data_IF_655558505025
#
_entry.id   IF_655558505025
#
_cell.length_a   1.000
_cell.length_b   1.000
_cell.length_c   1.000
_cell.angle_alpha   90.00
_cell.angle_beta   90.00
_cell.angle_gamma   90.00
#
_symmetry.space_group_name_H-M   'P 1'
#
loop_
_entity.id
_entity.type
_entity.pdbx_description
1 polymer ?
#
# COMPACT_ATOMS: atom_id res chain seq x y z
N UNK A 1 9.81 -21.71 -53.65
CA UNK A 1 10.00 -23.28 -52.94
C UNK A 1 9.78 -23.12 -51.79
N UNK A 2 8.65 -23.34 -50.37
CA UNK A 2 7.06 -23.74 -50.85
C UNK A 2 6.32 -23.74 -49.38
N UNK A 3 5.19 -23.26 -50.09
CA UNK A 3 4.42 -22.66 -48.57
C UNK A 3 3.79 -24.25 -48.31
N UNK A 4 2.94 -24.25 -47.32
CA UNK A 4 1.86 -24.74 -46.43
C UNK A 4 2.36 -26.18 -45.22
N UNK A 5 1.74 -26.10 -44.35
CA UNK A 5 0.52 -25.24 -44.08
C UNK A 5 0.31 -26.55 -42.73
N UNK A 6 -0.56 -25.50 -41.50
CA UNK A 6 -1.22 -26.52 -40.57
C UNK A 6 -1.66 -27.59 -41.12
N UNK A 7 -2.09 -28.42 -40.77
CA UNK A 7 -3.43 -29.23 -40.36
C UNK A 7 -3.87 -29.34 -39.01
N UNK A 8 -5.12 -29.20 -38.53
CA UNK A 8 -6.42 -28.96 -37.88
C UNK A 8 -6.47 -30.85 -38.30
N UNK A 9 -6.55 -31.46 -36.93
CA UNK A 9 -7.62 -32.96 -37.09
C UNK A 9 -8.00 -32.61 -35.87
N UNK A 10 -9.44 -32.28 -35.46
CA UNK A 10 -10.52 -33.07 -34.41
C UNK A 10 -10.90 -34.47 -34.75
N UNK A 11 -10.88 -35.35 -34.09
CA UNK A 11 -12.58 -36.15 -33.26
C UNK A 11 -12.20 -37.37 -33.04
N UNK A 12 -13.23 -37.34 -31.69
CA UNK A 12 -14.00 -38.66 -31.08
C UNK A 12 -13.73 -40.08 -32.12
N UNK A 13 -13.37 -41.09 -31.49
CA UNK A 13 -14.60 -42.36 -31.31
C UNK A 13 -14.45 -43.32 -30.48
N UNK A 14 -15.76 -43.82 -30.02
CA UNK A 14 -16.48 -44.87 -28.44
C UNK A 14 -15.97 -45.79 -29.76
N UNK A 15 -15.57 -46.77 -28.81
CA UNK A 15 -16.05 -47.78 -29.27
C UNK A 15 -15.32 -49.46 -28.53
N UNK A 16 -16.52 -49.77 -27.26
CA UNK A 16 -16.99 -51.15 -26.70
C UNK A 16 -15.82 -52.40 -26.75
N UNK A 17 -15.80 -52.86 -25.50
CA UNK A 17 -15.82 -53.96 -24.66
C UNK A 17 -15.01 -55.25 -25.05
N UNK A 18 -14.31 -55.49 -23.87
CA UNK A 18 -14.45 -56.77 -23.86
C UNK A 18 -13.91 -56.87 -21.82
N UNK A 19 -15.10 -57.97 -21.72
CA UNK A 19 -14.79 -58.23 -19.75
C UNK A 19 -14.02 -60.03 -20.06
N UNK A 20 -13.17 -59.92 -19.31
CA UNK A 20 -13.75 -61.26 -18.26
C UNK A 20 -12.83 -61.15 -16.63
N UNK A 21 -13.95 -62.09 -15.99
CA UNK A 21 -13.53 -62.70 -14.61
C UNK A 21 -13.00 -61.87 -13.08
N UNK A 22 -13.69 -62.75 -12.14
CA UNK A 22 -13.73 -61.82 -10.81
C UNK A 22 -12.11 -62.16 -9.81
N UNK A 23 -11.81 -61.34 -9.26
CA UNK A 23 -11.58 -61.31 -8.26
C UNK A 23 -10.96 -60.10 -7.35
N UNK A 24 -11.61 -59.88 -5.82
CA UNK A 24 -11.15 -59.17 -5.30
C UNK A 24 -11.23 -57.63 -5.18
N UNK A 25 -12.30 -57.76 -4.20
CA UNK A 25 -12.93 -56.60 -3.79
C UNK A 25 -11.76 -55.77 -2.90
N UNK A 26 -11.08 -55.52 -3.30
CA UNK A 26 -10.25 -54.31 -1.88
C UNK A 26 -11.09 -53.16 -1.38
N UNK A 27 -11.87 -53.62 -0.37
CA UNK A 27 -12.33 -52.24 0.46
C UNK A 27 -11.63 -51.61 0.75
N UNK A 28 -11.12 -50.25 0.00
CA UNK A 28 -10.67 -49.55 0.84
C UNK A 28 -11.39 -48.14 2.22
N UNK A 29 -10.73 -48.71 2.96
CA UNK A 29 -11.36 -47.90 3.93
C UNK A 29 -10.82 -46.79 3.82
N UNK A 30 -11.35 -45.63 3.46
CA UNK A 30 -11.29 -44.11 3.64
C UNK A 30 -11.52 -43.80 5.39
N UNK A 31 -10.53 -43.49 5.89
CA UNK A 31 -10.64 -43.31 6.92
C UNK A 31 -10.61 -41.68 6.57
N UNK A 32 -11.91 -41.34 6.73
CA UNK A 32 -12.40 -39.76 7.20
C UNK A 32 -11.98 -39.58 8.47
N UNK A 33 -10.43 -38.86 8.27
CA UNK A 33 -9.85 -38.19 9.33
C UNK A 33 -10.76 -36.52 9.10
N UNK A 34 -11.85 -36.70 10.15
CA UNK A 34 -11.91 -35.83 10.77
C UNK A 34 -10.92 -34.93 11.07
N UNK A 35 -10.12 -34.06 10.16
CA UNK A 35 -9.47 -32.86 11.09
C UNK A 35 -10.62 -31.74 11.98
N UNK A 36 -10.21 -31.77 13.27
CA UNK A 36 -10.80 -31.11 14.33
C UNK A 36 -10.88 -29.58 13.72
N UNK A 37 -11.40 -28.97 13.13
CA UNK A 37 -11.63 -27.08 12.73
C UNK A 37 -10.99 -26.97 14.09
N UNK A 38 -9.50 -26.36 14.25
CA UNK A 38 -9.10 -25.21 14.52
C UNK A 38 -10.54 -24.34 15.13
N UNK A 39 -10.20 -23.59 16.08
CA UNK A 39 -11.46 -22.97 16.70
C UNK A 39 -11.10 -21.77 15.79
N UNK A 40 -12.37 -21.41 14.68
CA UNK A 40 -11.89 -20.21 14.28
C UNK A 40 -12.21 -19.27 15.01
N UNK A 41 -11.14 -18.22 15.52
CA UNK A 41 -10.64 -17.58 16.42
C UNK A 41 -11.99 -16.31 15.99
N UNK A 42 -12.76 -15.65 16.78
CA UNK A 42 -14.10 -14.90 16.26
C UNK A 42 -13.45 -13.66 15.52
N UNK A 43 -14.21 -12.99 14.54
CA UNK A 43 -13.69 -11.95 13.75
C UNK A 43 -13.34 -10.74 15.41
N UNK A 44 -12.20 -10.63 15.71
CA UNK A 44 -12.15 -8.88 16.52
C UNK A 44 -12.53 -8.21 16.28
N UNK A 45 -13.75 -7.92 17.42
CA UNK A 45 -14.65 -6.61 17.18
C UNK A 45 -13.86 -5.17 17.00
N UNK A 46 -14.01 -4.37 15.97
CA UNK A 46 -13.17 -3.06 15.63
C UNK A 46 -13.60 -2.49 17.12
N UNK A 47 -12.76 -1.79 17.41
CA UNK A 47 -12.31 -1.43 18.84
C UNK A 47 -13.01 -0.08 19.05
N UNK A 48 -12.93 0.91 17.68
CA UNK A 48 -13.25 2.40 17.16
C UNK A 48 -13.80 2.52 15.95
N UNK A 49 -14.97 1.72 15.54
CA UNK A 49 -15.64 2.06 14.26
C UNK A 49 -15.75 3.05 13.32
N UNK A 50 -16.14 3.90 14.43
CA UNK A 50 -16.49 5.61 13.96
C UNK A 50 -15.45 6.45 13.85
N UNK A 51 -13.98 5.86 14.25
CA UNK A 51 -12.76 6.77 14.03
C UNK A 51 -12.73 7.46 12.63
N UNK A 52 -12.03 8.87 12.70
CA UNK A 52 -11.81 9.09 11.22
C UNK A 52 -10.28 9.35 11.25
N UNK A 53 -10.40 9.81 10.33
CA UNK A 53 -8.75 10.36 10.10
C UNK A 53 -8.08 11.29 11.04
N UNK A 54 -9.27 12.24 10.64
CA UNK A 54 -9.30 13.80 11.27
C UNK A 54 -8.76 13.38 13.15
N UNK A 55 -9.28 12.52 13.57
CA UNK A 55 -8.31 12.37 14.82
C UNK A 55 -7.83 11.92 15.50
N UNK A 56 -6.80 11.32 14.18
CA UNK A 56 -5.14 10.36 14.25
C UNK A 56 -4.31 11.96 14.64
N UNK A 57 -3.09 11.21 14.79
CA UNK A 57 -1.55 11.85 14.82
C UNK A 57 -1.59 12.95 13.50
N UNK A 58 -2.14 12.33 12.93
CA UNK A 58 -1.43 13.13 11.35
C UNK A 58 -2.32 14.40 11.36
N UNK A 59 -3.80 14.97 11.89
CA UNK A 59 -4.35 15.89 12.20
C UNK A 59 -3.96 16.39 13.03
N UNK A 60 -4.32 15.62 14.55
CA UNK A 60 -4.09 16.64 15.80
C UNK A 60 -2.51 16.96 16.03
N UNK A 61 -1.78 16.38 15.25
CA UNK A 61 -0.42 16.94 15.61
C UNK A 61 -0.20 18.10 14.57
N UNK A 62 -0.80 18.19 13.79
CA UNK A 62 -0.74 19.15 12.24
C UNK A 62 -1.36 20.80 12.82
N UNK A 63 -1.06 21.54 12.16
CA UNK A 63 -1.52 22.96 11.77
C UNK A 63 -2.40 23.44 10.66
N UNK A 64 -3.20 24.31 11.22
CA UNK A 64 -4.06 24.82 10.22
C UNK A 64 -3.36 26.39 9.54
N UNK A 65 -3.05 25.58 8.15
CA UNK A 65 -1.84 27.15 7.50
C UNK A 65 -3.14 27.50 6.60
N UNK A 66 -3.63 29.17 6.64
CA UNK A 66 -4.66 29.56 5.47
C UNK A 66 -3.45 30.14 4.48
N UNK A 67 -4.19 29.97 3.52
CA UNK A 67 -3.08 30.38 2.20
C UNK A 67 -4.55 30.27 1.17
N UNK A 68 -4.58 31.55 0.61
CA UNK A 68 -5.63 32.26 -0.69
C UNK A 68 -7.12 31.56 -0.11
N UNK A 69 -7.32 31.84 1.13
CA UNK A 69 -8.83 31.41 1.01
C UNK A 69 -9.34 30.33 1.33
N UNK A 70 -8.21 29.29 1.16
CA UNK A 70 -8.65 28.14 2.03
C UNK A 70 -7.65 27.53 3.06
N UNK A 71 -7.86 26.69 3.93
CA UNK A 71 -7.19 26.09 5.16
C UNK A 71 -6.55 24.83 5.01
N UNK A 72 -5.02 24.71 5.06
CA UNK A 72 -4.45 24.30 4.36
C UNK A 72 -4.27 23.40 5.97
N UNK A 73 -3.68 22.00 5.87
CA UNK A 73 -2.91 21.37 6.93
C UNK A 73 -1.57 21.12 6.75
N UNK A 74 -0.99 21.82 7.91
CA UNK A 74 0.40 21.66 7.83
C UNK A 74 1.19 20.84 8.76
N UNK A 75 2.03 19.53 8.55
CA UNK A 75 2.11 18.38 8.89
C UNK A 75 4.01 19.06 9.52
N UNK A 76 4.14 19.11 10.17
CA UNK A 76 5.85 19.27 10.57
C UNK A 76 7.02 17.93 9.81
N UNK A 77 7.86 18.65 9.78
CA UNK A 77 8.59 17.49 8.98
C UNK A 77 10.44 17.72 9.83
N UNK A 78 10.71 16.79 9.48
CA UNK A 78 12.82 16.47 9.97
C UNK A 78 13.14 17.97 9.47
N UNK A 79 12.73 18.77 8.76
CA UNK A 79 13.55 19.96 7.78
C UNK A 79 12.88 20.97 9.10
N UNK A 80 13.77 21.57 9.66
CA UNK A 80 13.41 22.91 10.51
C UNK A 80 12.82 24.20 9.70
N UNK A 81 11.97 24.56 10.56
CA UNK A 81 10.94 25.49 10.04
C UNK A 81 9.99 25.46 8.87
N UNK A 82 9.69 24.19 8.11
CA UNK A 82 9.18 23.69 7.14
C UNK A 82 8.46 22.72 7.74
N UNK A 83 7.01 22.69 6.73
CA UNK A 83 6.07 21.89 7.11
C UNK A 83 5.60 21.21 5.78
N UNK A 84 5.31 20.51 6.07
CA UNK A 84 4.11 19.33 3.86
C UNK A 84 3.19 19.77 4.56
N UNK A 85 2.48 21.06 3.18
CA UNK A 85 1.45 21.59 3.11
C UNK A 85 0.55 20.99 2.40
N UNK A 86 -0.61 20.42 2.72
CA UNK A 86 -1.79 19.55 2.01
C UNK A 86 -3.28 20.12 2.38
N UNK A 87 -4.00 20.04 1.29
CA UNK A 87 -4.84 20.10 1.03
C UNK A 87 -6.11 18.76 1.98
N UNK A 88 -7.02 18.92 2.34
CA UNK A 88 -7.58 17.52 2.96
C UNK A 88 -8.54 16.83 1.38
N UNK A 89 -8.50 18.29 0.97
CA UNK A 89 -10.09 18.04 -0.62
C UNK A 89 -8.85 16.74 -1.46
N UNK A 90 -7.82 16.74 -1.13
CA UNK A 90 -6.94 16.41 -2.41
C UNK A 90 -6.24 15.20 -1.93
N UNK A 91 -6.37 14.73 -0.90
CA UNK A 91 -5.94 13.55 -0.13
C UNK A 91 -6.98 12.27 -0.93
N UNK A 92 -5.92 11.32 -1.50
CA UNK A 92 -6.61 10.19 -1.28
C UNK A 92 -6.81 9.32 0.09
N UNK A 93 -7.86 9.11 0.86
CA UNK A 93 -8.15 8.70 1.70
C UNK A 93 -8.41 7.32 1.87
N UNK A 94 -7.69 6.40 2.25
CA UNK A 94 -8.31 4.51 2.92
C UNK A 94 -8.10 4.09 3.96
N UNK A 95 -8.20 5.13 4.67
CA UNK A 95 -8.27 5.12 6.33
C UNK A 95 -9.18 4.21 6.67
N UNK A 96 -9.14 3.52 7.67
CA UNK A 96 -10.06 2.12 8.25
C UNK A 96 -9.30 1.81 8.98
N UNK A 97 -10.03 2.65 10.23
CA UNK A 97 -10.26 1.74 11.86
C UNK A 97 -9.78 0.50 12.27
N UNK A 98 -10.60 -0.17 11.76
CA UNK A 98 -11.01 -1.67 11.60
C UNK A 98 -9.77 -3.13 10.63
N UNK A 99 -9.20 -1.99 9.78
CA UNK A 99 -7.98 -3.33 9.44
C UNK A 99 -7.04 -2.57 10.01
N UNK A 100 -5.78 -4.03 10.33
CA UNK A 100 -4.63 -3.84 10.73
C UNK A 100 -3.54 -3.29 9.74
N UNK A 101 -3.89 -2.68 8.59
CA UNK A 101 -3.20 -1.33 8.11
C UNK A 101 -3.89 -1.20 6.90
N UNK A 102 -4.22 0.47 7.29
CA UNK A 102 -4.52 1.54 6.43
C UNK A 102 -3.99 2.13 5.89
N UNK A 103 -4.45 3.18 4.61
CA UNK A 103 -3.40 4.32 4.17
C UNK A 103 -4.03 5.73 3.90
N UNK A 104 -3.87 6.93 3.99
CA UNK A 104 -4.10 7.65 2.94
C UNK A 104 -2.37 8.38 1.81
N UNK A 105 -2.61 8.35 0.89
CA UNK A 105 -1.73 9.50 0.09
C UNK A 105 -2.13 10.92 0.16
N UNK A 106 -0.83 11.53 0.80
CA UNK A 106 -1.10 13.31 0.63
C UNK A 106 -0.67 13.74 -0.14
N UNK A 107 -1.15 14.64 -1.11
CA UNK A 107 -0.73 15.45 -2.19
C UNK A 107 -0.51 16.90 -1.63
N UNK A 108 0.73 16.94 -1.83
CA UNK A 108 1.22 18.31 -1.38
C UNK A 108 2.78 19.83 -1.55
N UNK A 109 2.86 20.58 -0.96
CA UNK A 109 4.35 21.45 -1.46
C UNK A 109 4.87 21.08 0.05
N UNK A 110 6.26 21.46 0.38
CA UNK A 110 6.57 22.14 1.17
C UNK A 110 6.78 23.47 1.26
N UNK A 111 6.46 23.76 2.82
CA UNK A 111 6.56 25.54 2.85
C UNK A 111 6.17 25.67 4.13
N UNK A 112 5.99 27.10 4.87
CA UNK A 112 5.97 27.89 6.14
C UNK A 112 4.52 28.16 6.51
N UNK A 113 4.66 27.98 7.58
CA UNK A 113 3.23 28.52 8.22
C UNK A 113 2.93 30.22 8.19
N UNK A 114 4.06 31.11 7.76
CA UNK A 114 3.46 31.99 7.23
C UNK A 114 3.08 32.72 5.98
N UNK A 115 4.14 31.97 5.06
CA UNK A 115 4.20 32.48 3.56
C UNK A 115 3.11 31.15 3.02
N UNK A 116 3.37 29.94 3.67
CA UNK A 116 2.38 28.78 2.94
C UNK A 116 2.95 28.10 1.95
N UNK A 117 2.42 27.51 0.69
CA UNK A 117 3.52 26.43 0.14
C UNK A 117 4.81 27.15 -0.71
N UNK A 118 5.28 26.82 -0.83
CA UNK A 118 6.50 27.18 -1.84
C UNK A 118 6.27 27.53 -3.26
N UNK A 119 5.41 26.73 -3.74
CA UNK A 119 4.80 26.67 -5.10
C UNK A 119 6.14 26.47 -6.45
N UNK A 120 6.68 25.63 -5.68
CA UNK A 120 7.64 25.38 -6.52
C UNK A 120 7.74 24.06 -7.14
N UNK A 121 8.19 23.74 -8.24
CA UNK A 121 8.05 22.16 -8.61
C UNK A 121 9.07 21.15 -7.97
N UNK A 122 9.99 21.88 -7.01
CA UNK A 122 10.71 21.15 -6.01
C UNK A 122 10.10 20.92 -4.74
N UNK A 123 9.39 21.81 -4.06
CA UNK A 123 8.50 21.58 -3.11
C UNK A 123 7.39 20.79 -3.18
N UNK A 124 6.80 20.48 -4.41
CA UNK A 124 5.51 19.03 -4.39
C UNK A 124 5.87 17.90 -4.13
N UNK A 125 5.22 17.33 -3.40
CA UNK A 125 5.56 15.67 -3.59
C UNK A 125 4.55 15.03 -2.89
N UNK A 126 4.66 13.61 -3.11
CA UNK A 126 3.74 13.04 -2.24
C UNK A 126 4.38 12.05 -1.32
N UNK A 127 3.11 11.90 -0.12
CA UNK A 127 3.22 10.94 1.15
C UNK A 127 2.57 9.98 1.23
N UNK A 128 3.06 8.72 1.35
CA UNK A 128 1.76 7.72 1.63
C UNK A 128 1.94 7.63 3.45
N UNK A 129 0.45 7.77 4.42
CA UNK A 129 1.01 7.61 5.81
C UNK A 129 0.17 6.19 6.05
N UNK A 130 0.61 5.47 6.54
CA UNK A 130 -0.43 4.30 7.28
C UNK A 130 -0.41 4.41 8.31
N UNK A 131 -1.60 3.38 8.57
CA UNK A 131 -2.10 3.60 10.17
C UNK A 131 -2.07 1.88 10.33
N UNK A 132 -1.82 1.63 11.99
CA UNK A 132 -2.41 0.46 12.14
C UNK A 132 -4.02 0.34 13.18
N UNK A 133 -5.13 0.26 12.36
CA UNK A 133 -6.77 0.62 13.15
C UNK A 133 -6.47 2.05 12.87
N UNK A 134 -6.48 2.53 13.92
CA UNK A 134 -6.85 4.13 14.26
C UNK A 134 -5.32 4.73 15.00
N UNK A 135 -4.40 4.11 14.88
CA UNK A 135 -3.19 4.67 15.39
C UNK A 135 -2.40 4.73 13.67
N UNK A 136 -1.78 6.05 13.51
CA UNK A 136 -0.77 6.69 12.73
C UNK A 136 0.43 5.77 13.00
N UNK A 137 1.19 5.18 11.94
CA UNK A 137 2.45 4.70 12.09
C UNK A 137 3.41 5.71 11.74
N UNK A 138 4.22 6.11 12.71
CA UNK A 138 5.48 6.88 12.75
C UNK A 138 6.89 6.14 12.46
N UNK A 139 7.30 5.01 12.41
CA UNK A 139 8.36 4.18 12.15
C UNK A 139 8.31 2.98 11.60
N UNK A 140 8.85 3.12 10.35
CA UNK A 140 9.53 4.54 9.95
C UNK A 140 8.84 6.07 9.91
N UNK A 141 9.52 6.92 9.62
CA UNK A 141 9.01 8.20 9.61
C UNK A 141 8.51 7.92 8.23
N UNK A 142 7.04 8.74 7.91
CA UNK A 142 6.77 8.67 6.53
C UNK A 142 7.39 9.80 5.83
N UNK A 143 8.14 9.54 3.95
CA UNK A 143 8.82 9.95 3.94
C UNK A 143 8.30 10.39 2.26
N UNK A 144 8.47 12.10 2.07
CA UNK A 144 8.51 12.42 1.19
C UNK A 144 8.65 11.87 -0.21
N UNK A 145 8.03 11.63 -1.25
CA UNK A 145 8.60 11.43 -2.60
C UNK A 145 7.75 11.86 -3.59
N UNK A 146 8.81 11.92 -4.91
CA UNK A 146 7.64 13.22 -5.88
C UNK A 146 6.42 12.87 -6.38
N UNK A 147 6.02 11.43 -6.52
CA UNK A 147 4.99 10.89 -6.68
C UNK A 147 4.42 9.32 -5.91
N UNK A 148 3.25 9.60 -5.67
CA UNK A 148 2.43 8.06 -5.02
C UNK A 148 1.98 7.11 -6.33
N UNK A 149 2.51 6.61 -7.69
CA UNK A 149 2.09 6.14 -8.69
C UNK A 149 0.66 5.37 -8.64
N UNK A 150 0.46 4.19 -7.54
CA UNK A 150 -0.64 3.27 -7.11
C UNK A 150 -0.39 2.98 -5.52
N UNK A 151 -1.31 3.00 -5.12
CA UNK A 151 -1.44 1.86 -3.62
C UNK A 151 -2.54 0.73 -3.62
N UNK A 152 -2.00 -0.67 -3.94
CA UNK A 152 -3.22 -1.65 -4.11
C UNK A 152 -3.26 -2.59 -2.32
N UNK A 153 -4.12 -3.16 -1.91
CA UNK A 153 -4.14 -3.30 -0.97
C UNK A 153 -3.79 -4.78 -1.48
N UNK A 154 -2.92 -5.70 -0.85
CA UNK A 154 -2.70 -7.30 -1.14
C UNK A 154 -3.32 -8.05 -0.20
N UNK A 155 -3.37 -7.70 1.14
CA UNK A 155 -4.08 -8.56 2.39
C UNK A 155 -4.37 -7.25 3.58
N UNK A 156 -4.92 -7.37 4.84
CA UNK A 156 -5.24 -6.82 5.86
C UNK A 156 -3.79 -6.58 6.10
N UNK A 157 -2.62 -7.08 6.71
CA UNK A 157 -1.43 -6.39 6.50
C UNK A 157 -0.26 -6.03 5.44
N UNK A 158 -0.59 -5.83 4.25
CA UNK A 158 0.03 -5.82 3.62
C UNK A 158 -0.30 -4.61 2.17
N UNK A 159 0.27 -3.98 2.02
CA UNK A 159 -0.44 -2.79 1.06
C UNK A 159 1.24 -2.85 -0.01
N UNK A 160 0.78 -2.92 -1.37
CA UNK A 160 1.44 -2.51 -2.44
C UNK A 160 1.52 -0.80 -3.00
N UNK A 161 3.23 -0.48 -2.78
CA UNK A 161 3.24 0.91 -3.31
C UNK A 161 3.90 0.86 -4.51
N UNK A 162 2.92 1.73 -5.44
CA UNK A 162 4.32 2.29 -6.43
C UNK A 162 5.06 3.63 -6.23
N UNK A 163 6.09 3.85 -5.71
CA UNK A 163 6.79 5.20 -5.97
C UNK A 163 7.51 6.01 -7.25
N UNK A 164 7.05 6.81 -7.86
CA UNK A 164 7.84 7.75 -8.63
C UNK A 164 8.95 8.68 -7.82
N UNK A 165 10.20 8.49 -8.05
CA UNK A 165 11.26 9.00 -8.23
C UNK A 165 11.83 10.21 -9.15
N UNK A 166 12.49 11.10 -8.60
CA UNK A 166 13.29 11.99 -9.50
C UNK A 166 14.68 11.85 -9.20
N UNK A 167 15.12 10.65 -9.91
CA UNK A 167 16.43 10.36 -9.61
C UNK A 167 17.63 11.31 -9.59
N UNK A 168 17.15 12.45 -9.99
CA UNK A 168 18.30 13.71 -10.72
C UNK A 168 17.99 14.95 -9.86
N UNK A 169 16.90 15.48 -10.70
CA UNK A 169 16.16 17.05 -10.36
C UNK A 169 14.42 16.48 -10.71
N UNK A 170 14.14 17.80 -9.55
CA UNK A 170 12.63 17.37 -9.36
C UNK A 170 12.40 17.62 -10.81
N UNK A 171 12.55 18.40 -11.69
CA UNK A 171 12.47 19.14 -13.33
C UNK A 171 12.49 17.73 -13.85
N UNK A 172 13.04 17.10 -14.41
CA UNK A 172 13.09 15.91 -14.73
C UNK A 172 11.60 15.35 -14.68
N UNK A 173 11.07 15.42 -13.79
CA UNK A 173 9.88 15.00 -13.41
C UNK A 173 10.15 13.25 -12.56
N UNK A 174 9.38 12.09 -12.54
CA UNK A 174 9.66 10.77 -12.09
C UNK A 174 10.70 10.43 -13.28
N UNK A 175 11.33 9.98 -12.99
CA UNK A 175 12.84 9.04 -13.82
C UNK A 175 13.05 7.77 -13.61
N UNK A 176 12.51 7.30 -12.54
CA UNK A 176 12.70 6.11 -11.47
C UNK A 176 11.09 5.49 -10.88
N UNK A 177 10.98 4.19 -10.74
CA UNK A 177 9.86 3.70 -10.57
C UNK A 177 10.36 2.47 -9.16
N UNK A 178 9.91 2.28 -8.24
CA UNK A 178 10.66 1.28 -6.82
C UNK A 178 8.50 0.70 -6.80
N UNK A 179 8.86 -0.62 -6.77
CA UNK A 179 7.37 -1.31 -6.01
C UNK A 179 7.45 -1.70 -4.74
N UNK A 180 7.24 -1.68 -4.10
CA UNK A 180 7.94 -2.32 -2.41
C UNK A 180 5.78 -2.63 -2.09
N UNK A 181 6.73 -3.38 -1.32
CA UNK A 181 4.97 -4.08 -0.42
C UNK A 181 5.51 -3.91 1.00
N UNK A 182 4.75 -2.87 1.76
CA UNK A 182 5.20 -2.18 3.27
C UNK A 182 4.11 -3.31 4.22
N UNK A 183 4.49 -4.23 4.96
CA UNK A 183 4.41 -4.93 5.82
C UNK A 183 4.10 -4.83 7.29
N UNK A 184 2.91 -4.96 7.64
CA UNK A 184 2.60 -4.72 9.27
C UNK A 184 2.46 -5.81 10.04
N UNK A 185 4.16 -6.45 10.59
CA UNK A 185 4.66 -7.79 11.54
C UNK A 185 5.44 -7.14 12.39
N UNK A 186 5.52 -8.04 13.43
CA UNK A 186 5.69 -7.62 14.86
C UNK A 186 5.91 -6.65 15.26
N UNK A 187 4.55 -5.73 15.05
CA UNK A 187 4.46 -4.37 15.77
C UNK A 187 5.19 -3.27 15.21
N UNK A 188 5.70 -3.73 14.51
CA UNK A 188 6.35 -2.56 13.24
C UNK A 188 5.91 -2.57 11.14
N UNK A 189 6.03 -1.61 11.00
CA UNK A 189 5.90 -1.51 9.62
C UNK A 189 7.16 -2.05 8.76
N UNK A 190 6.88 -2.67 7.81
CA UNK A 190 8.33 -3.31 6.97
C UNK A 190 7.97 -3.13 5.46
N UNK A 191 9.24 -2.54 4.79
CA UNK A 191 9.05 -2.76 3.80
C UNK A 191 9.62 -3.96 3.10
N UNK A 192 9.53 -4.44 1.86
CA UNK A 192 9.70 -6.22 1.21
C UNK A 192 9.27 -5.92 -0.32
N UNK A 193 10.12 -6.48 -0.41
CA UNK A 193 10.00 -6.61 -2.39
C UNK A 193 11.04 -6.42 -2.84
N UNK A 194 11.61 -6.46 -4.33
CA UNK A 194 12.73 -6.37 -4.91
C UNK A 194 13.09 -5.24 -5.14
N UNK A 195 12.34 -3.99 -5.38
CA UNK A 195 12.97 -2.74 -5.14
C UNK A 195 12.90 -2.08 -3.61
N UNK A 196 12.46 -3.04 -2.42
CA UNK A 196 12.98 -2.13 -1.03
C UNK A 196 14.25 -1.83 -0.98
N UNK A 197 15.19 -2.24 -0.68
CA UNK A 197 16.45 -1.79 -0.52
C UNK A 197 17.08 -0.74 -1.17
N UNK A 198 16.20 -0.38 -2.61
CA UNK A 198 16.60 1.13 -3.37
C UNK A 198 15.78 2.20 -2.62
N UNK A 199 14.40 1.54 -2.53
CA UNK A 199 13.39 3.02 -2.15
C UNK A 199 14.25 3.15 -0.54
N UNK A 200 14.27 2.16 0.43
CA UNK A 200 15.07 2.36 1.34
C UNK A 200 15.67 3.57 1.73
N UNK A 201 17.22 3.16 0.74
CA UNK A 201 18.01 4.52 0.72
C UNK A 201 17.69 5.26 0.04
N UNK A 202 16.69 5.68 -0.94
CA UNK A 202 15.99 6.99 -1.20
C UNK A 202 15.22 7.86 0.08
N UNK A 203 14.18 6.53 0.10
CA UNK A 203 13.29 7.58 1.38
C UNK A 203 14.33 7.32 2.83
N UNK A 204 15.21 7.45 2.80
CA UNK A 204 16.44 7.91 4.05
C UNK A 204 17.32 9.44 3.51
N UNK A 205 17.21 9.32 2.37
CA UNK A 205 17.69 10.64 2.25
C UNK A 205 16.74 11.47 1.79
N UNK A 206 15.28 11.74 1.29
CA UNK A 206 14.28 12.42 1.44
C UNK A 206 13.90 12.73 2.99
N UNK A 207 13.35 14.42 2.45
CA UNK A 207 12.53 14.51 3.74
C UNK A 207 11.21 13.79 4.36
N UNK A 208 11.04 14.11 5.33
CA UNK A 208 10.07 12.65 6.81
C UNK A 208 9.69 14.24 7.21
N UNK A 209 7.83 13.55 7.53
CA UNK A 209 7.55 13.37 8.02
C UNK A 209 7.64 13.05 9.69
N UNK A 210 6.98 14.22 10.15
CA UNK A 210 6.98 13.91 11.80
C UNK A 210 5.81 14.66 12.75
N UNK A 211 5.09 14.19 12.18
CA UNK A 211 3.35 14.34 12.99
C UNK A 211 3.61 13.83 14.68
#
# INVERSE_FOLDING_TARGET
>A
MTKIALPLLAALSLGACTSPGPDEVTVLTTVTETAAAAPQSEPEECANPDARIEDTALFTSSQTVPFHGTDLIGVPTDFSGFLFLFSPDNMRNNFDPCLPLSWAVLHGSNGDAERGPAGTGSSIADVVVFFHYDELITDPAPSEIRSIEDVTRLGDTTVQVIHGHAGRSTAEGVTEIYVVDHVWRDGRLVTEGPDAARYETVAAETVNLTP
#
